data_IF_380510161931
#
_entry.id   IF_380510161931
#
_cell.length_a   1.000
_cell.length_b   1.000
_cell.length_c   1.000
_cell.angle_alpha   90.00
_cell.angle_beta   90.00
_cell.angle_gamma   90.00
#
_symmetry.space_group_name_H-M   'P 1'
#
loop_
_entity.id
_entity.type
_entity.pdbx_description
1 polymer ?
#
# COMPACT_ATOMS: atom_id res chain seq x y z
N UNK A 1 26.54 6.33 6.38
CA UNK A 1 25.99 6.79 7.95
C UNK A 1 26.18 8.08 8.05
N UNK A 2 26.88 8.64 7.24
CA UNK A 2 28.12 10.06 7.66
C UNK A 2 26.21 11.04 6.72
N UNK A 3 25.84 11.00 5.73
CA UNK A 3 24.92 11.23 4.85
C UNK A 3 23.70 11.60 5.61
N UNK A 4 23.29 9.99 6.16
CA UNK A 4 22.04 10.61 7.65
C UNK A 4 22.27 11.31 8.57
N UNK A 5 23.74 11.21 9.12
CA UNK A 5 23.70 12.50 10.17
C UNK A 5 23.62 13.87 9.44
N UNK A 6 24.10 13.81 8.36
CA UNK A 6 24.48 15.46 7.91
C UNK A 6 22.51 15.80 7.49
N UNK A 7 22.08 15.02 7.05
CA UNK A 7 20.34 15.14 7.11
C UNK A 7 19.68 15.72 8.00
N UNK A 8 20.02 14.92 9.28
CA UNK A 8 19.17 14.69 10.61
C UNK A 8 19.80 16.46 11.10
N UNK A 9 20.95 16.94 11.10
CA UNK A 9 21.47 18.18 11.83
C UNK A 9 21.07 18.99 10.63
N UNK A 10 20.69 18.90 9.69
CA UNK A 10 20.61 20.07 8.31
C UNK A 10 18.83 20.25 9.17
N UNK A 11 18.25 18.87 9.54
CA UNK A 11 16.50 18.90 9.83
C UNK A 11 16.23 19.26 10.91
N UNK A 12 17.27 19.31 12.49
CA UNK A 12 17.17 19.87 13.59
C UNK A 12 16.62 18.88 14.21
N UNK A 13 16.97 17.75 13.98
CA UNK A 13 16.58 16.54 14.16
C UNK A 13 17.81 15.48 15.19
N UNK A 14 18.83 16.35 15.66
CA UNK A 14 19.87 15.96 16.38
C UNK A 14 19.63 15.22 17.39
N UNK A 15 18.36 15.68 18.39
CA UNK A 15 17.76 15.28 19.89
C UNK A 15 17.20 14.05 19.67
N UNK A 16 16.08 13.86 18.43
CA UNK A 16 15.99 12.64 18.18
C UNK A 16 16.21 11.58 18.61
N UNK A 17 16.02 10.15 18.58
CA UNK A 17 16.73 8.86 18.62
C UNK A 17 16.62 8.60 17.14
N UNK A 18 17.75 7.98 16.75
CA UNK A 18 18.48 7.16 15.74
C UNK A 18 17.47 6.09 15.53
N UNK A 19 16.56 5.77 14.29
CA UNK A 19 15.64 4.54 14.39
C UNK A 19 15.84 3.93 13.07
N UNK A 20 15.17 2.82 12.74
CA UNK A 20 15.15 2.11 11.43
C UNK A 20 14.25 3.34 10.80
N UNK A 21 12.50 3.76 11.16
CA UNK A 21 12.21 4.79 10.58
C UNK A 21 12.59 6.24 10.24
N UNK A 22 13.73 6.15 11.45
CA UNK A 22 14.13 7.41 11.02
C UNK A 22 14.59 7.60 9.33
N UNK A 23 16.03 6.30 9.48
CA UNK A 23 16.22 5.74 8.38
C UNK A 23 15.16 6.06 7.19
N UNK A 24 14.44 5.11 7.88
CA UNK A 24 14.10 5.06 6.11
C UNK A 24 13.00 6.41 5.82
N UNK A 25 12.47 7.45 6.39
CA UNK A 25 12.02 8.46 6.21
C UNK A 25 12.68 10.18 5.99
N UNK A 26 14.10 9.89 6.77
CA UNK A 26 14.64 10.90 6.65
C UNK A 26 15.02 11.58 5.22
N UNK A 27 15.00 10.93 4.29
CA UNK A 27 15.41 11.06 2.86
C UNK A 27 14.79 11.96 2.22
N UNK A 28 13.46 11.62 2.41
CA UNK A 28 11.97 12.20 2.02
C UNK A 28 11.78 13.29 2.52
N UNK A 29 11.71 13.96 4.08
CA UNK A 29 12.06 15.04 4.93
C UNK A 29 13.08 16.16 4.25
N UNK A 30 14.24 15.76 4.21
CA UNK A 30 15.32 15.95 3.98
C UNK A 30 14.54 16.56 1.65
N UNK A 31 14.31 15.99 1.29
CA UNK A 31 14.12 16.19 -0.55
C UNK A 31 13.14 17.49 0.01
N UNK A 32 11.95 16.92 0.41
CA UNK A 32 11.09 17.80 1.01
C UNK A 32 11.28 19.52 1.76
N UNK A 33 12.15 19.38 2.59
CA UNK A 33 12.46 20.45 3.34
C UNK A 33 13.61 21.78 2.24
N UNK A 34 13.88 20.98 1.31
CA UNK A 34 14.57 21.09 0.19
C UNK A 34 13.87 21.99 -1.50
N UNK A 35 12.80 21.80 -0.83
CA UNK A 35 11.46 22.44 -2.14
C UNK A 35 11.67 21.51 -3.27
N UNK A 36 12.12 20.22 -2.97
CA UNK A 36 12.40 18.69 -4.24
C UNK A 36 10.85 17.81 -4.39
N UNK A 37 10.40 18.50 -3.18
CA UNK A 37 8.79 17.29 -3.25
C UNK A 37 7.52 18.70 -3.63
N UNK A 38 7.71 19.22 -4.67
CA UNK A 38 6.63 20.53 -4.10
C UNK A 38 5.60 20.03 -5.04
N UNK A 39 5.84 18.79 -6.18
CA UNK A 39 4.84 18.29 -6.96
C UNK A 39 4.15 16.90 -5.70
N UNK A 40 4.37 16.80 -4.80
CA UNK A 40 3.35 16.07 -3.47
C UNK A 40 2.46 16.78 -2.90
N UNK A 41 1.68 16.21 -3.23
CA UNK A 41 0.07 16.73 -2.88
C UNK A 41 0.00 16.77 -0.90
N UNK A 42 -0.27 17.67 -0.29
CA UNK A 42 -0.24 17.33 1.39
C UNK A 42 -1.60 17.92 1.37
N UNK A 43 -2.24 16.94 2.23
CA UNK A 43 -3.97 17.21 2.94
C UNK A 43 -3.98 16.54 4.57
N UNK A 44 -4.83 16.79 5.04
CA UNK A 44 -5.22 16.65 6.37
C UNK A 44 -5.94 14.77 5.74
N UNK A 45 -6.15 14.71 4.52
CA UNK A 45 -6.53 13.20 4.40
C UNK A 45 -5.17 12.40 3.69
N UNK A 46 -4.49 11.61 4.38
CA UNK A 46 -3.36 10.56 4.07
C UNK A 46 -3.53 9.40 3.85
N UNK A 47 -4.35 8.74 2.87
CA UNK A 47 -4.85 7.47 1.96
C UNK A 47 -3.62 6.63 1.31
N UNK A 48 -3.12 8.13 0.44
CA UNK A 48 -2.28 7.22 -0.35
C UNK A 48 -1.70 8.20 -0.46
N UNK A 49 -0.37 8.67 -1.43
CA UNK A 49 0.76 9.04 -1.42
C UNK A 49 -0.07 9.65 -3.34
N UNK A 50 -0.16 10.84 -2.65
CA UNK A 50 -0.02 11.76 -4.45
C UNK A 50 0.66 12.85 -5.29
N UNK A 51 0.52 12.61 -6.18
CA UNK A 51 1.85 13.52 -7.20
C UNK A 51 1.13 14.40 -8.04
N UNK A 52 1.51 15.64 -7.94
CA UNK A 52 1.13 16.36 -9.09
C UNK A 52 1.57 16.35 -10.48
N UNK A 53 0.65 15.54 -11.84
CA UNK A 53 1.84 15.62 -13.04
C UNK A 53 0.41 16.22 -13.99
N UNK A 54 1.04 16.92 -15.54
CA UNK A 54 0.52 16.78 -16.26
C UNK A 54 0.27 15.44 -16.96
N UNK A 55 -0.86 15.67 -17.79
CA UNK A 55 -1.22 14.60 -18.76
C UNK A 55 -1.93 15.42 -20.02
N UNK A 56 -1.27 14.52 -21.07
CA UNK A 56 -2.14 14.96 -22.44
C UNK A 56 -3.05 14.27 -22.25
N UNK A 57 -4.50 14.79 -22.37
CA UNK A 57 -5.51 13.95 -22.90
C UNK A 57 -6.38 14.85 -24.47
N UNK A 58 -6.19 13.99 -25.48
CA UNK A 58 -6.26 14.44 -26.61
C UNK A 58 -6.01 15.80 -27.25
N UNK A 59 -4.25 15.80 -26.75
CA UNK A 59 -3.78 16.89 -27.12
C UNK A 59 -4.11 18.28 -26.06
N UNK A 60 -4.89 18.44 -25.28
CA UNK A 60 -5.02 18.86 -24.20
C UNK A 60 -4.33 18.91 -22.98
N UNK A 61 -3.48 19.58 -22.01
CA UNK A 61 -2.84 19.43 -21.35
C UNK A 61 -3.82 19.76 -20.11
N UNK A 62 -4.15 18.75 -18.83
CA UNK A 62 -4.54 18.51 -17.98
C UNK A 62 -3.65 17.88 -16.53
N UNK A 63 -4.15 19.24 -15.57
CA UNK A 63 -3.65 18.89 -14.06
C UNK A 63 -4.71 17.75 -13.51
N UNK A 64 -3.73 16.40 -13.21
CA UNK A 64 -4.10 15.04 -12.63
C UNK A 64 -3.58 14.99 -11.36
N UNK A 65 -3.66 13.74 -10.23
CA UNK A 65 -2.71 13.46 -8.95
C UNK A 65 -2.45 12.08 -9.65
N UNK A 66 -1.43 11.54 -9.38
CA UNK A 66 -1.22 10.23 -10.12
C UNK A 66 -0.74 9.35 -8.44
N UNK A 67 -1.43 8.60 -8.37
CA UNK A 67 -1.64 8.18 -6.64
C UNK A 67 -0.83 6.63 -6.63
N UNK A 68 -0.26 6.64 -5.46
CA UNK A 68 0.66 5.37 -5.42
C UNK A 68 0.26 5.01 -3.69
N UNK A 69 -0.28 3.97 -3.37
CA UNK A 69 -0.87 3.29 -2.09
C UNK A 69 0.14 1.68 -2.01
N UNK A 70 0.58 1.62 -1.11
CA UNK A 70 0.81 0.23 -0.10
C UNK A 70 0.32 -0.49 0.50
N UNK A 71 -0.17 -1.52 0.83
CA UNK A 71 -0.47 -1.83 2.30
C UNK A 71 0.17 -3.59 2.27
N UNK A 72 0.44 -4.24 3.39
CA UNK A 72 0.84 -4.71 4.45
C UNK A 72 0.12 -5.91 5.03
N UNK A 73 -0.53 -6.93 5.28
CA UNK A 73 -1.45 -7.80 5.28
C UNK A 73 -0.74 -9.35 5.80
N UNK A 74 -0.14 -9.10 6.84
CA UNK A 74 0.86 -9.72 6.56
C UNK A 74 0.49 -11.12 7.44
N UNK A 75 0.01 -11.11 9.28
CA UNK A 75 -0.33 -12.03 9.76
C UNK A 75 -2.15 -12.25 9.53
N UNK A 76 -2.77 -11.97 8.85
CA UNK A 76 -4.22 -11.94 8.17
C UNK A 76 -4.03 -13.15 7.27
N UNK A 77 -2.91 -12.21 6.57
CA UNK A 77 -2.57 -14.10 5.22
C UNK A 77 -1.88 -15.35 5.81
N UNK A 78 -1.35 -15.19 7.00
CA UNK A 78 -0.31 -16.36 7.88
C UNK A 78 -1.74 -17.40 7.85
N UNK A 79 -2.49 -16.57 8.64
CA UNK A 79 -4.04 -17.58 9.29
C UNK A 79 -4.92 -17.78 8.50
N UNK A 80 -5.44 -16.79 7.91
CA UNK A 80 -6.62 -16.83 7.07
C UNK A 80 -6.33 -16.77 5.31
N UNK A 81 -5.32 -17.44 4.60
CA UNK A 81 -4.34 -16.92 3.36
C UNK A 81 -5.25 -16.24 2.21
N UNK A 82 -6.38 -17.40 1.80
CA UNK A 82 -7.55 -16.58 0.81
C UNK A 82 -8.15 -14.47 0.92
N UNK A 83 -8.81 -14.72 2.35
CA UNK A 83 -9.54 -13.20 2.60
C UNK A 83 -8.02 -12.80 2.87
N UNK A 84 -7.10 -13.03 3.50
CA UNK A 84 -5.63 -11.80 4.27
C UNK A 84 -5.34 -11.42 2.67
N UNK A 85 -5.30 -11.91 1.98
CA UNK A 85 -4.46 -12.26 0.52
C UNK A 85 -5.02 -10.70 -0.10
N UNK A 86 -6.58 -11.03 -0.65
CA UNK A 86 -7.89 -10.62 -0.76
C UNK A 86 -8.03 -9.29 -0.25
N UNK A 87 -8.02 -9.19 0.99
CA UNK A 87 -8.05 -7.74 1.76
C UNK A 87 -6.59 -6.83 1.71
N UNK A 88 -5.60 -7.47 1.23
CA UNK A 88 -4.58 -7.18 1.57
C UNK A 88 -4.38 -5.98 0.23
N UNK A 89 -4.94 -6.56 -1.10
CA UNK A 89 -5.18 -5.71 -2.40
C UNK A 89 -5.98 -4.67 -2.32
N UNK A 90 -7.39 -5.53 -1.43
CA UNK A 90 -8.55 -4.52 -1.39
C UNK A 90 -8.25 -3.33 -0.30
N UNK A 91 -7.36 -3.50 0.20
CA UNK A 91 -7.08 -2.17 1.29
C UNK A 91 -6.38 -1.19 0.48
N UNK A 92 -4.72 -1.39 -0.32
CA UNK A 92 -4.47 -1.14 -1.34
C UNK A 92 -4.77 -0.31 -2.34
N UNK A 93 -6.54 -0.74 -3.01
CA UNK A 93 -7.06 -0.12 -3.95
C UNK A 93 -8.17 0.61 -3.57
N UNK A 94 -9.08 0.80 -2.07
CA UNK A 94 -10.11 1.15 -1.82
C UNK A 94 -9.45 2.95 -1.24
N UNK A 95 -7.74 2.66 -0.58
CA UNK A 95 -7.71 4.01 -0.43
C UNK A 95 -7.70 4.58 -1.26
N UNK A 96 -6.71 4.88 -2.26
CA UNK A 96 -6.79 5.47 -3.52
C UNK A 96 -8.17 5.94 -4.33
N UNK A 97 -9.31 4.86 -3.54
CA UNK A 97 -10.39 4.91 -4.79
C UNK A 97 -11.15 6.27 -3.89
N UNK A 98 -10.80 6.38 -2.15
CA UNK A 98 -11.45 7.05 -1.03
C UNK A 98 -11.28 8.37 -1.89
N UNK A 99 -10.06 8.88 -2.46
CA UNK A 99 -9.42 10.03 -2.74
C UNK A 99 -9.80 10.15 -4.56
N UNK A 100 -10.89 9.14 -5.29
CA UNK A 100 -11.72 9.47 -5.98
C UNK A 100 -10.95 9.10 -7.34
N UNK A 101 -9.70 8.40 -7.03
CA UNK A 101 -8.95 7.88 -8.75
C UNK A 101 -9.45 6.65 -8.72
N UNK A 102 -9.32 6.47 -10.32
CA UNK A 102 -9.11 5.16 -11.00
C UNK A 102 -7.79 4.26 -10.79
N UNK A 103 -7.90 3.26 -10.09
CA UNK A 103 -7.07 2.55 -10.07
C UNK A 103 -6.65 1.38 -10.94
N UNK A 104 -5.40 1.53 -11.44
CA UNK A 104 -5.17 0.88 -13.22
C UNK A 104 -4.46 0.08 -12.91
N UNK A 105 -3.75 -0.19 -12.10
CA UNK A 105 -2.33 -1.20 -12.34
C UNK A 105 -2.30 -1.91 -10.57
N UNK A 106 -2.23 -3.02 -10.50
CA UNK A 106 -1.59 -3.87 -8.79
C UNK A 106 -0.30 -4.25 -9.39
N UNK A 107 0.45 -4.05 -8.22
CA UNK A 107 1.33 -5.35 -7.88
C UNK A 107 1.51 -5.95 -6.18
N UNK A 108 2.47 -6.99 -6.45
CA UNK A 108 2.49 -7.97 -5.83
C UNK A 108 3.91 -8.40 -5.20
N UNK A 109 4.09 -8.39 -3.51
CA UNK A 109 5.65 -8.57 -3.30
C UNK A 109 5.12 -9.23 -2.21
N UNK A 110 5.55 -10.73 -2.26
CA UNK A 110 5.25 -11.75 -0.76
C UNK A 110 6.57 -12.44 -0.34
N UNK A 111 6.46 -12.88 0.82
CA UNK A 111 7.96 -13.39 1.51
C UNK A 111 7.10 -14.73 2.32
N UNK A 112 7.78 -16.06 1.91
CA UNK A 112 7.32 -17.28 2.69
C UNK A 112 8.54 -17.98 2.88
N UNK A 113 8.35 -19.16 3.75
CA UNK A 113 9.28 -19.93 3.81
C UNK A 113 9.92 -20.76 2.60
N UNK A 114 10.31 -21.87 2.68
CA UNK A 114 10.12 -22.98 1.48
C UNK A 114 8.85 -23.50 1.51
N UNK A 115 8.92 -23.47 0.04
CA UNK A 115 7.28 -23.88 -0.23
C UNK A 115 7.29 -25.67 -0.55
N UNK A 116 8.64 -25.96 -0.81
CA UNK A 116 9.03 -26.93 -1.29
C UNK A 116 9.12 -28.38 0.03
N UNK A 117 8.96 -27.86 1.43
CA UNK A 117 8.76 -28.55 2.47
C UNK A 117 8.23 -29.09 2.82
N UNK A 118 7.67 -30.65 3.28
CA UNK A 118 7.24 -31.39 3.38
C UNK A 118 5.99 -31.22 4.12
N UNK A 119 4.34 -31.05 4.55
CA UNK A 119 3.54 -30.73 5.26
C UNK A 119 4.11 -31.60 6.55
N UNK A 120 4.66 -32.67 6.55
CA UNK A 120 4.58 -33.44 7.70
C UNK A 120 5.75 -32.37 8.98
N UNK A 121 6.79 -31.77 8.38
CA UNK A 121 7.78 -30.58 9.00
C UNK A 121 6.99 -29.55 9.11
N UNK A 122 5.81 -28.96 8.97
CA UNK A 122 5.31 -27.80 9.30
C UNK A 122 4.86 -27.43 10.91
N UNK A 123 5.06 -26.58 10.73
CA UNK A 123 6.06 -26.07 12.83
C UNK A 123 4.39 -26.06 13.33
N UNK A 124 4.49 -26.36 14.50
CA UNK A 124 3.00 -26.96 15.15
C UNK A 124 2.51 -25.40 15.24
N UNK A 125 0.94 -25.34 15.24
CA UNK A 125 0.48 -24.37 15.08
C UNK A 125 0.17 -23.23 13.90
N UNK A 126 1.06 -23.61 12.51
CA UNK A 126 1.50 -23.17 11.89
C UNK A 126 0.82 -23.84 10.64
N UNK A 127 0.00 -23.35 9.45
CA UNK A 127 -0.28 -23.78 8.24
C UNK A 127 1.20 -24.03 7.11
N UNK A 128 1.09 -25.00 6.63
CA UNK A 128 2.29 -25.35 6.14
C UNK A 128 2.55 -23.74 4.53
N UNK A 129 3.83 -23.68 3.99
CA UNK A 129 4.26 -22.84 3.07
C UNK A 129 3.69 -22.82 2.45
N UNK A 130 3.59 -23.62 1.58
CA UNK A 130 2.92 -24.06 0.28
C UNK A 130 1.30 -24.13 0.39
N UNK A 131 0.70 -24.59 0.94
CA UNK A 131 -0.58 -24.12 1.71
C UNK A 131 -0.97 -22.41 1.36
N UNK A 132 -0.28 -21.83 2.41
CA UNK A 132 -0.10 -20.29 2.30
C UNK A 132 0.20 -19.54 1.52
N UNK A 133 0.82 -20.18 0.37
CA UNK A 133 1.96 -19.33 -0.57
C UNK A 133 0.29 -19.19 -2.07
N UNK A 134 0.24 -20.37 -2.28
CA UNK A 134 -0.48 -20.50 -3.25
C UNK A 134 -2.23 -20.14 -2.97
N UNK A 135 -2.69 -20.26 -1.88
CA UNK A 135 -3.87 -19.83 -1.53
C UNK A 135 -3.71 -18.27 -1.46
N UNK A 136 -2.87 -17.68 -0.72
CA UNK A 136 -2.79 -16.15 -0.75
C UNK A 136 -2.84 -15.59 -2.55
N UNK A 137 -1.82 -16.25 -3.68
CA UNK A 137 -2.07 -15.97 -4.74
C UNK A 137 -3.47 -15.91 -5.42
N UNK A 138 -4.20 -17.36 -5.06
CA UNK A 138 -5.54 -17.68 -5.25
C UNK A 138 -6.38 -16.11 -5.00
N UNK A 139 -6.72 -15.72 -3.20
CA UNK A 139 -7.45 -14.23 -3.07
C UNK A 139 -6.60 -13.81 -3.23
N UNK A 140 -5.78 -13.09 -3.74
CA UNK A 140 -4.71 -11.80 -4.44
C UNK A 140 -5.89 -11.51 -5.53
N UNK A 141 -5.84 -12.85 -6.62
CA UNK A 141 -5.87 -13.02 -8.17
C UNK A 141 -7.55 -12.58 -7.64
N UNK A 142 -8.49 -13.62 -7.43
CA UNK A 142 -9.87 -13.35 -7.32
C UNK A 142 -10.05 -11.89 -6.97
N UNK A 143 -9.79 -10.87 -5.97
CA UNK A 143 -10.06 -9.71 -5.57
C UNK A 143 -9.90 -8.82 -7.12
N UNK A 144 -8.46 -9.12 -7.94
CA UNK A 144 -8.35 -7.85 -8.64
C UNK A 144 -9.15 -8.65 -10.11
N UNK A 145 -9.72 -10.10 -10.55
CA UNK A 145 -10.22 -10.17 -11.29
C UNK A 145 -11.97 -9.89 -11.11
N UNK A 146 -12.46 -9.64 -10.22
CA UNK A 146 -13.63 -8.93 -9.86
C UNK A 146 -14.05 -7.76 -10.48
N UNK A 147 -12.72 -6.86 -10.06
CA UNK A 147 -13.04 -5.50 -10.19
C UNK A 147 -12.22 -5.03 -11.85
N UNK A 148 -11.82 -6.40 -12.43
CA UNK A 148 -11.00 -6.10 -13.63
C UNK A 148 -9.21 -5.13 -13.66
N UNK A 149 -8.85 -5.67 -12.55
CA UNK A 149 -7.41 -4.63 -11.93
C UNK A 149 -6.86 -5.79 -12.62
N UNK A 150 -5.74 -5.21 -13.16
CA UNK A 150 -4.76 -6.43 -13.64
C UNK A 150 -3.67 -5.97 -12.60
N UNK A 151 -2.80 -7.59 -12.33
CA UNK A 151 -1.72 -7.03 -11.45
C UNK A 151 -0.71 -7.58 -12.02
N UNK A 152 0.34 -6.30 -12.76
CA UNK A 152 1.42 -6.19 -13.27
C UNK A 152 2.81 -6.62 -13.15
N UNK A 153 3.05 -7.14 -11.91
CA UNK A 153 4.26 -7.17 -11.38
C UNK A 153 3.84 -8.07 -10.30
N UNK A 154 5.07 -9.39 -10.17
CA UNK A 154 4.49 -10.75 -8.69
C UNK A 154 6.05 -10.54 -8.78
N UNK A 155 6.30 -10.51 -7.18
CA UNK A 155 7.56 -10.85 -6.86
C UNK A 155 7.22 -11.58 -5.48
N UNK A 156 7.92 -13.04 -5.47
CA UNK A 156 8.27 -13.73 -4.29
C UNK A 156 9.49 -14.21 -3.72
N UNK A 157 9.66 -14.13 -2.38
CA UNK A 157 11.13 -13.95 -2.02
C UNK A 157 10.59 -15.41 -1.21
N UNK A 158 11.87 -16.34 -0.73
CA UNK A 158 11.71 -17.11 0.00
C UNK A 158 13.01 -17.34 1.14
N UNK A 159 12.57 -16.97 2.42
CA UNK A 159 13.83 -17.26 3.10
C UNK A 159 13.39 -17.92 4.45
N UNK A 160 13.67 -18.51 5.63
CA UNK A 160 13.58 -19.13 6.67
C UNK A 160 12.85 -18.11 7.51
N UNK A 161 13.32 -17.26 7.92
CA UNK A 161 12.63 -16.19 8.88
C UNK A 161 11.10 -15.80 8.16
N UNK A 162 10.51 -15.67 6.69
CA UNK A 162 9.39 -16.05 6.51
C UNK A 162 8.25 -16.45 7.47
N UNK A 163 8.63 -17.87 7.97
CA UNK A 163 8.09 -18.68 8.68
C UNK A 163 7.63 -18.40 9.84
N UNK A 164 8.31 -17.51 10.43
CA UNK A 164 8.04 -16.72 11.52
C UNK A 164 6.77 -15.87 11.40
N UNK A 165 6.97 -15.04 10.61
CA UNK A 165 5.85 -14.15 9.55
C UNK A 165 5.91 -13.90 8.18
N UNK A 166 4.77 -14.36 7.52
CA UNK A 166 4.88 -13.85 6.24
C UNK A 166 4.81 -12.69 5.95
N UNK A 167 5.10 -12.57 4.85
CA UNK A 167 5.25 -11.20 4.27
C UNK A 167 4.09 -11.12 2.85
N UNK A 168 3.37 -10.22 3.12
CA UNK A 168 2.10 -10.16 2.04
C UNK A 168 2.21 -8.49 1.95
N UNK A 169 2.21 -7.87 0.52
CA UNK A 169 2.25 -6.84 0.06
C UNK A 169 1.61 -6.37 -0.69
N UNK A 170 0.55 -5.57 -0.97
CA UNK A 170 -0.37 -5.37 -2.31
C UNK A 170 0.04 -3.25 -2.12
N UNK A 171 0.61 -3.10 -3.75
CA UNK A 171 0.29 -1.85 -4.28
C UNK A 171 0.12 -1.75 -5.08
N UNK A 172 -0.45 -0.47 -5.02
CA UNK A 172 -1.38 0.69 -6.73
C UNK A 172 -1.36 1.15 -6.72
N UNK A 173 -1.25 1.67 -8.16
CA UNK A 173 -1.14 3.00 -8.74
C UNK A 173 -2.98 3.58 -9.18
N UNK A 174 -3.01 4.86 -9.21
CA UNK A 174 -4.46 5.26 -9.11
C UNK A 174 -4.27 6.80 -10.15
N UNK A 175 -5.01 7.03 -10.72
CA UNK A 175 -4.96 8.27 -11.08
C UNK A 175 -6.29 9.23 -11.34
N UNK A 176 -6.53 10.25 -10.80
CA UNK A 176 -7.63 11.06 -11.25
C UNK A 176 -7.59 12.68 -11.70
N UNK A 177 -8.45 13.09 -12.78
CA UNK A 177 -8.42 14.87 -12.70
C UNK A 177 -8.34 15.49 -11.18
N UNK A 178 -7.44 16.30 -11.09
CA UNK A 178 -7.02 16.80 -10.09
C UNK A 178 -8.03 17.66 -9.30
N UNK A 179 -9.14 18.22 -10.09
CA UNK A 179 -10.45 18.71 -10.74
C UNK A 179 -11.65 17.81 -9.80
N UNK A 180 -11.28 16.57 -9.70
CA UNK A 180 -12.44 15.61 -9.04
C UNK A 180 -12.18 15.16 -7.48
N UNK A 181 -10.65 15.47 -7.07
CA UNK A 181 -10.14 15.46 -5.91
C UNK A 181 -10.73 16.33 -4.82
N UNK A 182 -11.67 16.09 -4.20
CA UNK A 182 -12.04 17.44 -3.39
C UNK A 182 -11.62 16.67 -1.36
N UNK A 183 -10.93 17.80 -0.89
CA UNK A 183 -10.15 17.77 0.27
C UNK A 183 -11.02 18.44 1.33
N UNK A 184 -12.49 18.57 1.47
CA UNK A 184 -13.05 19.34 2.29
C UNK A 184 -12.97 18.60 3.30
N UNK A 185 -13.09 19.46 4.68
CA UNK A 185 -13.05 18.37 6.01
C UNK A 185 -14.55 19.15 6.50
N UNK A 186 -15.61 17.78 7.34
CA UNK A 186 -16.59 18.06 7.36
C UNK A 186 -16.71 19.06 8.40
N UNK A 187 -17.62 19.55 8.23
CA UNK A 187 -18.30 20.75 9.19
C UNK A 187 -19.52 20.30 10.21
N UNK A 188 -19.58 20.75 11.20
CA UNK A 188 -20.87 20.64 12.22
C UNK A 188 -22.51 20.86 11.81
N UNK A 189 -23.26 20.44 11.09
CA UNK A 189 -23.88 20.51 10.69
C UNK A 189 -24.49 19.42 9.41
N UNK A 190 -23.23 19.25 8.97
CA UNK A 190 -22.76 18.26 7.66
C UNK A 190 -23.91 17.29 7.66
N UNK A 191 -24.39 16.52 7.10
CA UNK A 191 -25.72 15.07 6.89
C UNK A 191 -24.39 14.15 6.84
N UNK A 192 -24.36 12.88 7.29
CA UNK A 192 -23.65 11.58 7.12
C UNK A 192 -24.68 10.37 6.55
N UNK A 193 -24.31 10.09 5.29
CA UNK A 193 -25.54 9.86 4.66
C UNK A 193 -24.79 8.26 4.36
N UNK A 194 -25.17 6.64 5.14
CA UNK A 194 -24.73 5.79 4.59
C UNK A 194 -25.75 4.92 4.00
N UNK A 195 -25.56 4.51 2.42
CA UNK A 195 -26.37 3.97 1.48
C UNK A 195 -25.54 2.34 1.15
N UNK A 196 -26.39 1.27 1.80
CA UNK A 196 -26.06 -0.15 1.40
C UNK A 196 -26.56 -0.77 1.79
N UNK A 197 -25.99 -2.51 1.61
CA UNK A 197 -27.27 -3.32 2.35
C UNK A 197 -26.34 -3.25 3.90
N UNK A 198 -26.64 -4.86 4.81
CA UNK A 198 -26.42 -5.41 5.80
C UNK A 198 -24.76 -5.90 5.62
N UNK A 199 -23.73 -5.31 6.20
CA UNK A 199 -22.79 -6.31 6.13
C UNK A 199 -22.19 -7.00 7.12
N UNK A 200 -20.82 -8.04 7.11
CA UNK A 200 -20.88 -8.97 7.43
C UNK A 200 -19.95 -8.14 8.64
N UNK A 201 -19.53 -9.14 9.79
CA UNK A 201 -18.44 -8.83 10.52
C UNK A 201 -17.11 -9.11 9.74
N UNK A 202 -15.78 -8.75 9.90
CA UNK A 202 -14.35 -8.85 9.49
C UNK A 202 -13.95 -9.79 10.67
#
# INVERSE_FOLDING_TARGET
>A
RDRYLAMRDELGRGEKPQTLMDMATIFGRYERANGRLDDMEVSDEINACSVEIEVDVDGVKEPWLLMFKNETHNHPTEIEPFGGAATCIGGAIRDPLSGRSYVYQAMRISGAGDITQPISETRAGKLPQQVISKTAAHGYSSYGNQIGLATTYVREYFHPGFVAKRMELGAVVGAAPKENVVREKPAAGDVVILLGGKTGRD
#
